data_IF_297615171498
#
_entry.id   IF_297615171498
#
_cell.length_a   1.000
_cell.length_b   1.000
_cell.length_c   1.000
_cell.angle_alpha   90.00
_cell.angle_beta   90.00
_cell.angle_gamma   90.00
#
_symmetry.space_group_name_H-M   'P 1'
#
loop_
_entity.id
_entity.type
_entity.pdbx_description
1 polymer ?
#
# COMPACT_ATOMS: atom_id res chain seq x y z
N UNK A 1 10.32 5.27 28.97
CA UNK A 1 9.86 6.01 27.49
C UNK A 1 9.98 7.73 27.77
N UNK A 2 11.24 8.05 27.08
CA UNK A 2 10.97 9.45 27.15
C UNK A 2 10.13 10.34 26.42
N UNK A 3 9.82 11.27 26.83
CA UNK A 3 8.52 12.30 26.50
C UNK A 3 9.05 12.88 24.84
N UNK A 4 10.34 12.97 24.58
CA UNK A 4 11.14 13.64 23.39
C UNK A 4 10.98 12.72 22.76
N UNK A 5 11.64 10.84 22.84
CA UNK A 5 11.57 9.89 22.07
C UNK A 5 10.32 9.52 21.49
N UNK A 6 9.49 9.93 22.08
CA UNK A 6 7.78 10.08 21.60
C UNK A 6 7.26 10.74 20.26
N UNK A 7 7.63 12.35 20.68
CA UNK A 7 7.48 13.18 19.98
C UNK A 7 8.08 13.24 18.30
N UNK A 8 9.83 12.69 18.40
CA UNK A 8 10.36 12.26 17.31
C UNK A 8 9.75 11.47 17.01
N UNK A 9 9.34 10.82 17.03
CA UNK A 9 8.66 8.92 16.90
C UNK A 9 7.51 9.49 16.00
N UNK A 10 7.07 10.35 16.02
CA UNK A 10 5.59 10.73 15.80
C UNK A 10 5.87 11.80 14.55
N UNK A 11 7.01 12.58 14.86
CA UNK A 11 7.10 13.59 13.79
C UNK A 11 7.84 12.52 12.50
N UNK A 12 8.60 11.71 12.91
CA UNK A 12 9.03 10.48 11.59
C UNK A 12 7.65 9.85 11.09
N UNK A 13 6.60 9.52 11.72
CA UNK A 13 5.29 8.70 11.30
C UNK A 13 4.77 9.99 9.89
N UNK A 14 4.51 10.99 11.15
CA UNK A 14 3.66 12.15 9.92
C UNK A 14 4.53 12.44 8.78
N UNK A 15 5.21 12.57 8.37
CA UNK A 15 6.75 12.96 7.39
C UNK A 15 6.83 11.75 6.40
N UNK A 16 6.92 10.65 6.71
CA UNK A 16 6.54 9.54 5.66
C UNK A 16 5.55 9.34 5.37
N UNK A 17 4.22 9.36 5.94
CA UNK A 17 2.50 9.81 5.34
C UNK A 17 2.44 10.78 4.56
N UNK A 18 2.74 12.11 5.29
CA UNK A 18 3.10 13.30 4.30
C UNK A 18 3.96 12.49 2.88
N UNK A 19 5.28 12.13 2.69
CA UNK A 19 6.06 11.67 1.66
C UNK A 19 5.20 11.03 0.39
N UNK A 20 4.23 9.84 1.23
CA UNK A 20 3.62 8.56 0.54
C UNK A 20 2.08 9.19 0.17
N UNK A 21 1.61 10.06 0.49
CA UNK A 21 0.54 11.08 -0.37
C UNK A 21 1.26 11.57 -1.41
N UNK A 22 2.16 12.67 -1.01
CA UNK A 22 3.05 12.92 -1.88
C UNK A 22 3.35 12.66 -3.61
N UNK A 23 3.85 11.57 -3.82
CA UNK A 23 4.32 10.34 -4.53
C UNK A 23 3.10 10.00 -5.24
N UNK A 24 1.84 9.33 -4.06
CA UNK A 24 0.91 8.93 -4.49
C UNK A 24 -0.24 10.14 -5.89
N UNK A 25 0.32 11.31 -5.02
CA UNK A 25 -0.64 12.75 -5.92
C UNK A 25 -0.03 12.96 -6.97
N UNK A 26 1.47 12.49 -6.93
CA UNK A 26 1.91 12.98 -8.27
C UNK A 26 2.28 11.72 -9.20
N UNK A 27 1.99 10.53 -9.01
CA UNK A 27 1.63 9.35 -9.95
C UNK A 27 0.33 9.54 -10.09
N UNK A 28 -1.18 10.01 -9.34
CA UNK A 28 -2.07 10.33 -10.19
C UNK A 28 -1.90 11.61 -10.90
N UNK A 29 -1.32 12.27 -11.55
CA UNK A 29 -1.07 13.42 -12.00
C UNK A 29 -0.50 12.96 -13.67
N UNK A 30 0.50 12.27 -13.03
CA UNK A 30 1.59 12.00 -14.27
C UNK A 30 1.50 10.67 -15.45
N UNK A 31 0.43 9.84 -14.47
CA UNK A 31 0.03 8.54 -14.80
C UNK A 31 -0.98 8.59 -15.63
N UNK A 32 -1.57 8.22 -16.75
CA UNK A 32 -2.33 7.79 -16.98
C UNK A 32 -3.36 6.17 -16.23
N UNK A 33 -3.70 6.53 -16.01
CA UNK A 33 -4.84 5.17 -14.93
C UNK A 33 -6.14 5.50 -14.63
N UNK A 34 -7.30 4.45 -14.21
CA UNK A 34 -8.09 4.43 -13.29
C UNK A 34 -8.00 4.46 -11.99
N UNK A 35 -6.94 3.74 -11.54
CA UNK A 35 -6.75 3.77 -9.65
C UNK A 35 -5.12 3.34 -9.64
N UNK A 36 -5.31 3.70 -8.56
CA UNK A 36 -3.82 3.66 -7.59
C UNK A 36 -4.01 2.80 -6.67
N UNK A 37 -2.98 1.18 -6.38
CA UNK A 37 -2.96 0.75 -5.19
C UNK A 37 -1.49 0.42 -4.66
N UNK A 38 -1.35 0.78 -3.34
CA UNK A 38 -0.65 0.69 -2.14
C UNK A 38 -0.81 -0.31 -1.72
N UNK A 39 0.72 -1.14 -1.61
CA UNK A 39 0.98 -2.00 -1.13
C UNK A 39 1.66 -2.09 0.04
N UNK A 40 1.57 -1.90 1.25
CA UNK A 40 2.38 -1.70 2.70
C UNK A 40 2.68 -2.88 3.42
N UNK A 41 3.77 -2.51 4.22
CA UNK A 41 4.38 -3.58 4.96
C UNK A 41 3.88 -3.44 6.49
N UNK A 42 2.81 -4.18 7.59
CA UNK A 42 2.36 -3.45 8.48
C UNK A 42 3.09 -4.30 9.31
N UNK A 43 4.54 -4.52 9.92
CA UNK A 43 4.88 -4.87 10.73
C UNK A 43 5.35 -4.28 11.70
N UNK A 44 5.24 -4.59 12.81
CA UNK A 44 5.19 -3.44 14.72
C UNK A 44 6.55 -4.02 14.26
N UNK A 45 7.70 -2.58 14.77
CA UNK A 45 8.98 -2.67 14.63
C UNK A 45 9.46 -3.26 16.25
N UNK A 46 11.07 -4.28 15.18
CA UNK A 46 11.34 -5.29 16.18
C UNK A 46 10.97 -6.73 16.47
N UNK A 47 9.58 -6.78 15.49
CA UNK A 47 9.41 -8.29 15.23
C UNK A 47 9.71 -9.47 14.57
N UNK A 48 10.85 -8.94 13.63
CA UNK A 48 11.64 -9.50 12.47
C UNK A 48 12.55 -8.73 12.19
N UNK A 49 13.76 -9.46 11.67
CA UNK A 49 14.90 -8.86 11.14
C UNK A 49 14.30 -7.47 9.85
N UNK A 50 15.07 -6.52 9.56
CA UNK A 50 15.16 -5.79 8.40
C UNK A 50 15.27 -7.14 6.99
N UNK A 51 16.20 -8.10 6.88
CA UNK A 51 16.31 -8.60 5.68
C UNK A 51 14.65 -9.36 5.67
N UNK A 52 14.37 -10.19 6.48
CA UNK A 52 12.91 -10.68 6.76
C UNK A 52 11.84 -9.92 6.32
N UNK A 53 11.98 -8.75 6.71
CA UNK A 53 10.76 -7.21 6.17
C UNK A 53 10.89 -7.14 5.19
N UNK A 54 12.07 -6.87 4.10
CA UNK A 54 12.03 -6.42 3.22
C UNK A 54 12.04 -7.93 1.93
N UNK A 55 12.28 -9.24 2.34
CA UNK A 55 11.80 -10.15 1.63
C UNK A 55 10.41 -10.08 1.36
N UNK A 56 9.69 -10.50 2.62
CA UNK A 56 8.20 -10.75 2.52
C UNK A 56 7.33 -9.38 2.05
N UNK A 57 7.93 -8.23 1.65
CA UNK A 57 7.58 -6.35 1.01
C UNK A 57 7.44 -7.18 0.03
N UNK A 58 9.20 -7.54 -0.87
CA UNK A 58 9.01 -8.06 -2.16
C UNK A 58 8.45 -9.17 -2.65
N UNK A 59 8.18 -10.54 -2.13
CA UNK A 59 7.14 -11.57 -2.09
C UNK A 59 5.89 -11.04 -2.55
N UNK A 60 5.43 -9.97 -1.11
CA UNK A 60 3.82 -9.58 -1.38
C UNK A 60 3.71 -8.88 -2.90
N UNK A 61 4.69 -7.85 -3.18
CA UNK A 61 5.14 -7.02 -4.55
C UNK A 61 4.97 -7.81 -5.66
N UNK A 62 5.97 -8.51 -5.68
CA UNK A 62 5.69 -10.05 -7.16
C UNK A 62 4.12 -10.72 -7.00
N UNK A 63 3.56 -11.04 -5.88
CA UNK A 63 2.31 -11.57 -5.94
C UNK A 63 1.63 -10.50 -6.51
N UNK A 64 1.47 -9.52 -6.52
CA UNK A 64 0.50 -8.41 -6.34
C UNK A 64 0.71 -8.17 -7.66
N UNK A 65 2.24 -7.58 -8.17
CA UNK A 65 2.09 -7.63 -9.71
C UNK A 65 1.33 -8.57 -10.64
N UNK A 66 1.69 -10.21 -10.16
CA UNK A 66 1.44 -11.21 -10.94
C UNK A 66 -0.68 -11.19 -10.91
N UNK A 67 -1.58 -10.89 -9.81
CA UNK A 67 -2.70 -10.29 -9.80
C UNK A 67 -3.47 -9.38 -10.47
N UNK A 68 -2.63 -8.24 -10.45
CA UNK A 68 -3.00 -7.09 -11.72
C UNK A 68 -2.09 -6.98 -12.95
N UNK A 69 -1.38 -7.78 -13.11
CA UNK A 69 -0.93 -7.77 -14.54
C UNK A 69 -0.34 -6.76 -14.96
N UNK A 70 0.62 -6.12 -13.91
CA UNK A 70 1.45 -4.88 -13.98
C UNK A 70 2.10 -4.70 -13.38
N UNK A 71 3.55 -4.27 -13.60
CA UNK A 71 4.59 -3.60 -12.49
C UNK A 71 4.36 -2.95 -11.48
N UNK A 72 5.57 -2.72 -10.61
CA UNK A 72 5.12 -1.35 -9.53
C UNK A 72 5.32 0.05 -10.71
N UNK A 73 4.64 1.37 -10.24
CA UNK A 73 5.15 2.34 -10.88
C UNK A 73 5.92 3.18 -10.14
N UNK A 74 6.05 2.87 -8.38
CA UNK A 74 7.48 3.51 -7.35
C UNK A 74 7.31 2.49 -6.31
N UNK A 75 8.68 2.32 -5.95
CA UNK A 75 8.59 1.20 -4.44
C UNK A 75 9.41 2.88 -3.56
N UNK A 76 9.27 2.63 -2.45
CA UNK A 76 9.48 3.35 -1.81
C UNK A 76 9.77 2.53 0.28
N UNK A 77 10.88 3.07 0.38
CA UNK A 77 11.54 2.70 2.00
C UNK A 77 11.00 4.32 2.69
N UNK A 78 10.50 4.08 3.88
CA UNK A 78 10.68 5.45 4.55
C UNK A 78 10.85 5.07 6.51
N UNK A 79 10.28 5.53 7.40
CA UNK A 79 10.94 5.02 8.52
C UNK A 79 9.84 4.10 8.77
N UNK A 80 8.54 4.23 8.70
CA UNK A 80 7.45 3.54 8.87
C UNK A 80 7.54 2.09 8.17
N UNK A 81 8.39 2.15 6.81
CA UNK A 81 8.83 0.78 6.46
C UNK A 81 8.69 0.55 5.11
N UNK A 82 8.28 -0.41 4.34
CA UNK A 82 8.09 -0.35 2.79
C UNK A 82 6.73 -0.44 2.45
N UNK A 83 6.99 0.16 0.91
CA UNK A 83 5.90 0.77 0.38
C UNK A 83 5.85 0.24 -1.45
N UNK A 84 5.01 -0.17 -1.72
CA UNK A 84 4.90 -0.02 -3.80
C UNK A 84 3.38 0.30 -3.99
N UNK A 85 3.29 1.03 -4.97
CA UNK A 85 2.37 1.74 -5.61
C UNK A 85 2.55 1.04 -7.02
N UNK A 86 0.78 0.73 -7.39
CA UNK A 86 0.71 0.32 -8.88
C UNK A 86 -0.11 1.29 -9.34
N UNK A 87 -0.21 1.55 -10.89
CA UNK A 87 -1.26 2.56 -11.13
C UNK A 87 -1.62 1.11 -12.62
N UNK A 88 -3.22 1.50 -12.77
CA UNK A 88 -3.97 0.29 -13.17
C UNK A 88 -4.71 0.92 -13.74
N UNK A 89 -5.15 0.40 -15.12
CA UNK A 89 -6.51 1.17 -16.01
C UNK A 89 -8.13 0.38 -15.16
N UNK A 90 -7.85 -0.60 -14.63
CA UNK A 90 -9.18 -1.51 -13.66
C UNK A 90 -9.72 0.12 -12.44
N UNK A 91 -10.76 -0.48 -12.95
CA UNK A 91 -11.37 0.86 -12.09
C UNK A 91 -11.59 0.23 -10.89
N UNK A 92 -11.28 1.28 -9.65
CA UNK A 92 -10.92 1.33 -7.92
C UNK A 92 -11.89 -0.17 -7.61
N UNK A 93 -13.12 -0.51 -7.53
CA UNK A 93 -13.40 -1.88 -7.06
C UNK A 93 -12.98 -3.04 -7.30
N UNK A 94 -12.75 -2.95 -9.20
CA UNK A 94 -11.93 -4.01 -9.47
C UNK A 94 -10.84 -4.30 -8.93
N UNK A 95 -10.06 -3.10 -9.18
CA UNK A 95 -8.51 -3.34 -8.98
C UNK A 95 -8.30 -3.82 -7.25
N UNK A 96 -9.57 -3.12 -6.70
CA UNK A 96 -9.45 -3.44 -4.87
C UNK A 96 -10.10 -4.97 -5.22
N UNK A 97 -10.80 -5.98 -5.52
CA UNK A 97 -11.24 -6.71 -5.18
C UNK A 97 -10.41 -7.91 -5.85
N UNK A 98 -9.43 -7.45 -7.23
CA UNK A 98 -8.16 -8.25 -7.53
C UNK A 98 -7.08 -8.07 -6.36
N UNK A 99 -6.92 -7.03 -5.91
CA UNK A 99 -5.66 -7.02 -4.79
C UNK A 99 -6.33 -8.29 -3.28
N UNK A 100 -7.50 -7.70 -2.97
CA UNK A 100 -7.66 -8.32 -1.85
C UNK A 100 -7.73 -9.95 -2.17
N UNK A 101 -7.19 -10.60 -2.84
CA UNK A 101 -7.15 -11.92 -3.13
C UNK A 101 -5.65 -12.28 -2.17
N UNK A 102 -4.62 -11.44 -2.16
CA UNK A 102 -3.75 -11.41 -1.50
C UNK A 102 -3.68 -11.12 -0.10
N UNK A 103 -4.68 -10.41 0.39
CA UNK A 103 -4.96 -10.49 1.76
C UNK A 103 -5.57 -11.71 2.58
N UNK A 104 -4.99 -12.14 3.07
CA UNK A 104 -5.14 -13.44 4.32
C UNK A 104 -5.09 -14.76 3.47
N UNK A 105 -4.16 -14.82 2.40
CA UNK A 105 -3.98 -16.72 1.54
C UNK A 105 -2.53 -17.13 3.14
N UNK A 106 -1.97 -16.19 3.49
CA UNK A 106 -0.77 -16.82 4.11
C UNK A 106 -0.85 -15.97 5.65
N UNK A 107 -0.23 -16.69 6.67
CA UNK A 107 -0.29 -15.93 7.74
C UNK A 107 0.75 -14.85 7.94
N UNK A 108 1.59 -14.88 6.79
CA UNK A 108 2.31 -13.85 6.52
C UNK A 108 1.91 -12.11 5.97
N UNK A 109 0.99 -12.84 4.90
CA UNK A 109 0.31 -11.83 4.17
C UNK A 109 -0.98 -11.05 4.77
N UNK A 110 -1.27 -11.49 6.40
CA UNK A 110 -1.90 -10.84 7.14
C UNK A 110 -0.79 -9.46 7.72
N UNK A 111 0.00 -9.44 7.70
CA UNK A 111 1.04 -8.14 7.58
C UNK A 111 1.25 -6.89 6.47
N UNK A 112 0.63 -7.06 5.60
CA UNK A 112 0.51 -6.70 4.27
C UNK A 112 -0.89 -5.85 4.36
N UNK A 113 -0.49 -4.76 4.30
CA UNK A 113 -1.64 -3.57 4.00
C UNK A 113 -1.76 -3.56 2.69
N UNK A 114 -3.00 -3.02 1.93
CA UNK A 114 -3.54 -2.92 0.77
C UNK A 114 -4.15 -1.89 0.80
N UNK A 115 -3.62 -0.88 -0.10
CA UNK A 115 -4.96 0.28 -0.06
C UNK A 115 -5.40 0.48 -1.35
N UNK A 116 -6.68 0.68 -1.93
CA UNK A 116 -7.32 0.97 -3.00
C UNK A 116 -7.89 2.89 -3.28
N UNK A 117 -7.38 3.10 -4.43
CA UNK A 117 -7.22 4.63 -4.60
C UNK A 117 -8.02 5.13 -6.17
N UNK A 118 -9.31 5.48 -6.62
CA UNK A 118 -9.71 5.92 -7.40
C UNK A 118 -9.32 7.30 -8.20
N UNK A 119 -9.13 7.34 -9.65
CA UNK A 119 -8.97 8.51 -9.77
C UNK A 119 -9.82 9.23 -10.49
N UNK A 120 -10.04 10.45 -9.43
CA UNK A 120 -11.14 11.06 -10.42
C UNK A 120 -10.57 11.90 -11.37
N UNK A 121 -10.74 11.63 -12.58
CA UNK A 121 -10.58 12.14 -13.78
C UNK A 121 -10.35 13.82 -14.02
N UNK A 122 -9.49 14.57 -14.40
CA UNK A 122 -9.23 15.67 -13.54
C UNK A 122 -9.12 16.41 -12.44
N UNK A 123 -9.41 15.88 -11.32
CA UNK A 123 -10.09 16.41 -10.26
C UNK A 123 -8.36 16.70 -9.18
N UNK A 124 -7.59 15.65 -9.54
CA UNK A 124 -6.52 15.31 -8.97
C UNK A 124 -6.94 14.50 -7.51
N UNK A 125 -8.11 14.15 -6.96
CA UNK A 125 -8.49 13.81 -6.05
C UNK A 125 -8.69 12.21 -5.79
N UNK A 126 -7.56 11.11 -5.25
CA UNK A 126 -7.78 9.60 -5.25
C UNK A 126 -8.91 9.31 -4.09
N UNK A 127 -10.35 9.29 -4.14
CA UNK A 127 -11.05 8.57 -3.35
C UNK A 127 -10.45 6.72 -3.28
N UNK A 128 -10.17 6.79 -1.69
CA UNK A 128 -10.03 5.50 -1.35
C UNK A 128 -11.40 4.63 -1.11
N UNK A 129 -11.02 3.60 -1.61
CA UNK A 129 -11.87 2.47 -1.98
C UNK A 129 -11.80 1.64 -0.60
N UNK A 130 -13.29 1.66 0.11
CA UNK A 130 -13.35 0.87 1.60
C UNK A 130 -13.44 -0.60 0.75
N UNK A 131 -12.25 -1.45 2.16
CA UNK A 131 -12.19 -3.04 1.73
C UNK A 131 -13.55 -3.59 2.03
N UNK A 132 -14.41 -3.02 2.42
CA UNK A 132 -15.77 -3.59 2.78
C UNK A 132 -16.66 -3.78 1.54
N UNK A 133 -16.16 -2.87 0.43
CA UNK A 133 -16.99 -2.34 -0.76
C UNK A 133 -16.74 -3.61 -1.68
N UNK A 134 -15.94 -4.56 -1.12
CA UNK A 134 -15.15 -5.11 -2.16
C UNK A 134 -15.89 -6.72 -1.54
N UNK A 135 -16.89 -7.03 -0.79
CA UNK A 135 -16.89 -8.49 0.20
C UNK A 135 -15.20 -8.43 0.92
N UNK A 136 -14.91 -8.68 2.11
CA UNK A 136 -14.13 -9.93 2.72
C UNK A 136 -13.99 -10.70 2.10
N UNK A 137 -12.47 -11.06 2.05
CA UNK A 137 -12.49 -12.82 2.21
C UNK A 137 -13.02 -13.01 3.00
N UNK A 138 -14.14 -14.24 3.23
CA UNK A 138 -15.11 -14.65 3.84
C UNK A 138 -14.44 -15.72 5.48
N UNK A 139 -14.27 -14.68 6.31
CA UNK A 139 -13.73 -14.91 7.26
C UNK A 139 -14.12 -16.18 7.50
N UNK A 140 -13.22 -17.44 7.41
CA UNK A 140 -13.56 -19.15 7.59
C UNK A 140 -12.70 -19.01 9.00
#
# INVERSE_FOLDING_TARGET
MNRASVRAEEARALDAREQRNKVRQELARNMSGRSIIELALDVPRGTASNEDCQNLFLAGLERLERELGIAPSAMLEDSAGYYGLFVTELPALLARRRASRLEGESAWDRQLGIECYGLAGSLGTTGKVPREAVGGPASR
#
